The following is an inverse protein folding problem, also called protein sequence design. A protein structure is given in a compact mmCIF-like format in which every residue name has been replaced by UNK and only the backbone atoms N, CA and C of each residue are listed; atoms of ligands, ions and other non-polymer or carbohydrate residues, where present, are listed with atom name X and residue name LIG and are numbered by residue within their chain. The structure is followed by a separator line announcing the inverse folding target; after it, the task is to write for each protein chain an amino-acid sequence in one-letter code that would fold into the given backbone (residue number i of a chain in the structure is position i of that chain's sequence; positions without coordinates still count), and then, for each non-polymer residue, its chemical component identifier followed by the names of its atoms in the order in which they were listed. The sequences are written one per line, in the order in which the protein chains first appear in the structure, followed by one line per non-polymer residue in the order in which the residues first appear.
data_IF_950294695753
#
_entry.id   IF_950294695753
#
_cell.length_a   1.000
_cell.length_b   1.000
_cell.length_c   1.000
_cell.angle_alpha   90.00
_cell.angle_beta   90.00
_cell.angle_gamma   90.00
#
_symmetry.space_group_name_H-M   'P 1'
#
loop_
_entity.id
_entity.type
_entity.pdbx_description
1 polymer ?
#
# COMPACT_ATOMS: atom_id res chain seq x y z
N UNK A 1 17.73 -8.41 -26.70
CA UNK A 1 16.69 -9.12 -26.31
C UNK A 1 16.04 -8.86 -25.30
N UNK A 2 16.50 -8.01 -24.31
CA UNK A 2 15.73 -7.82 -23.37
C UNK A 2 14.64 -6.38 -22.98
N UNK A 3 15.22 -5.56 -23.96
CA UNK A 3 14.26 -4.34 -24.46
C UNK A 3 13.09 -4.52 -25.51
N UNK A 4 13.07 -5.53 -26.39
CA UNK A 4 11.64 -6.05 -26.86
C UNK A 4 11.13 -7.15 -26.05
N UNK A 5 11.54 -7.67 -25.04
CA UNK A 5 10.34 -8.13 -23.88
C UNK A 5 9.93 -7.07 -23.29
N UNK A 6 10.27 -6.31 -22.49
CA UNK A 6 9.79 -5.10 -22.16
C UNK A 6 8.62 -4.40 -22.75
N UNK A 7 8.68 -3.80 -24.15
CA UNK A 7 8.39 -3.46 -24.47
C UNK A 7 6.63 -3.64 -24.87
N UNK A 8 7.04 -4.96 -25.18
CA UNK A 8 5.87 -5.85 -25.22
C UNK A 8 4.82 -6.03 -23.98
N UNK A 9 5.53 -6.22 -22.58
CA UNK A 9 4.82 -6.43 -21.56
C UNK A 9 3.91 -5.11 -21.59
N UNK A 10 4.40 -3.56 -21.85
CA UNK A 10 3.77 -2.16 -21.59
C UNK A 10 2.53 -2.23 -22.92
N UNK A 11 2.82 -3.04 -23.58
CA UNK A 11 1.26 -2.61 -24.81
C UNK A 11 0.74 -4.17 -24.32
N UNK A 12 0.83 -4.91 -23.91
CA UNK A 12 -0.06 -5.87 -22.86
C UNK A 12 -1.26 -5.88 -21.88
N UNK A 13 -0.48 -5.48 -20.67
CA UNK A 13 -1.23 -5.46 -18.92
C UNK A 13 -1.76 -3.70 -19.44
N UNK A 14 -2.71 -3.62 -18.50
CA UNK A 14 -2.74 -2.11 -17.64
C UNK A 14 -2.91 -2.44 -16.65
N UNK A 15 -2.20 -0.75 -15.84
CA UNK A 15 -2.08 -1.13 -13.95
C UNK A 15 -2.96 -0.60 -14.10
N UNK A 16 -3.71 -1.16 -13.24
CA UNK A 16 -4.66 -0.63 -12.01
C UNK A 16 -4.31 -1.02 -10.38
N UNK A 17 -5.09 -0.48 -9.74
CA UNK A 17 -5.26 -0.76 -8.35
C UNK A 17 -6.35 -0.55 -7.61
N UNK A 18 -6.83 -1.59 -7.31
CA UNK A 18 -8.83 -1.43 -6.99
C UNK A 18 -8.77 -0.54 -5.04
N UNK A 19 -9.52 0.42 -5.27
CA UNK A 19 -9.98 0.41 -4.01
C UNK A 19 -10.84 -0.69 -3.22
N UNK A 20 -10.72 -1.53 -2.42
CA UNK A 20 -11.42 -2.68 -2.25
C UNK A 20 -10.76 -3.79 -1.06
N UNK A 21 -11.35 -4.17 -0.59
CA UNK A 21 -10.83 -5.93 0.12
C UNK A 21 -11.92 -6.59 0.63
N UNK A 22 -11.36 -7.13 1.78
CA UNK A 22 -12.08 -8.32 2.59
C UNK A 22 -11.59 -9.65 2.59
N UNK A 23 -12.62 -10.90 3.09
CA UNK A 23 -12.18 -12.04 3.24
C UNK A 23 -13.05 -12.82 2.66
N UNK A 24 -12.77 -14.23 2.54
CA UNK A 24 -13.76 -15.12 2.15
C UNK A 24 -14.06 -16.43 3.88
N UNK A 25 -14.73 -16.62 3.92
CA UNK A 25 -15.32 -17.95 4.79
C UNK A 25 -16.04 -19.27 3.89
N UNK A 26 -15.15 -20.19 4.07
CA UNK A 26 -15.90 -21.12 2.77
C UNK A 26 -15.91 -20.74 1.16
N UNK A 27 -16.95 -20.22 1.09
CA UNK A 27 -17.56 -19.91 -0.10
C UNK A 27 -18.15 -18.11 -0.42
N UNK A 28 -18.22 -17.76 0.47
CA UNK A 28 -18.79 -16.36 1.26
C UNK A 28 -17.60 -15.16 1.06
N UNK A 29 -17.78 -14.11 0.01
CA UNK A 29 -17.23 -13.24 0.54
C UNK A 29 -17.40 -12.02 1.01
N UNK A 30 -16.90 -11.69 2.17
CA UNK A 30 -17.44 -10.38 3.11
C UNK A 30 -16.39 -9.44 2.98
N UNK A 31 -16.42 -8.21 2.04
CA UNK A 31 -15.66 -7.06 1.58
C UNK A 31 -16.73 -6.22 1.09
N UNK A 32 -15.89 -5.35 0.66
CA UNK A 32 -16.30 -4.06 -0.10
C UNK A 32 -15.29 -3.46 -1.30
N UNK A 33 -16.19 -2.50 -1.88
CA UNK A 33 -15.13 -2.06 -3.17
C UNK A 33 -15.28 -0.31 -3.03
N UNK A 34 -14.26 0.70 -3.00
CA UNK A 34 -14.56 1.75 -3.22
C UNK A 34 -14.85 2.14 -5.03
N UNK A 35 -15.90 2.67 -5.16
CA UNK A 35 -16.54 3.52 -6.40
C UNK A 35 -15.18 3.70 -7.15
N UNK A 36 -13.80 3.99 -6.47
CA UNK A 36 -12.59 4.63 -7.38
C UNK A 36 -11.84 3.54 -7.71
N UNK A 37 -10.90 3.69 -9.12
CA UNK A 37 -10.30 2.50 -9.82
C UNK A 37 -9.02 3.18 -9.45
N UNK A 38 -7.91 3.24 -9.25
CA UNK A 38 -6.61 4.30 -9.46
C UNK A 38 -6.09 3.16 -10.87
N UNK A 39 -6.35 4.13 -11.38
CA UNK A 39 -5.24 3.00 -13.21
C UNK A 39 -4.14 4.29 -13.48
N UNK A 40 -2.94 3.56 -13.69
CA UNK A 40 -1.78 4.56 -14.04
C UNK A 40 -1.47 3.77 -15.33
N UNK A 41 -0.36 5.50 -14.88
CA UNK A 41 0.77 4.31 -16.41
C UNK A 41 2.20 3.63 -16.23
N UNK A 42 2.88 2.89 -16.96
CA UNK A 42 3.85 2.59 -17.25
C UNK A 42 4.39 2.87 -18.41
N UNK A 43 5.50 3.65 -18.98
CA UNK A 43 6.26 3.78 -19.66
C UNK A 43 4.83 3.90 -21.32
N UNK A 44 4.24 4.90 -20.95
CA UNK A 44 3.13 5.24 -21.70
C UNK A 44 1.71 4.22 -22.26
N UNK A 45 1.72 3.32 -21.10
CA UNK A 45 0.68 1.95 -21.21
C UNK A 45 -0.39 2.52 -22.15
N UNK A 46 -0.75 4.13 -21.41
CA UNK A 46 -2.30 4.73 -21.58
C UNK A 46 -2.63 4.91 -22.95
N UNK A 47 -1.56 4.77 -23.74
CA UNK A 47 -1.49 5.26 -25.24
C UNK A 47 -2.32 4.12 -25.68
N UNK A 48 -2.55 2.50 -25.09
CA UNK A 48 -2.88 1.86 -25.93
C UNK A 48 -4.58 1.45 -26.01
N UNK A 49 -5.46 0.64 -26.89
CA UNK A 49 -6.80 0.58 -27.61
C UNK A 49 -7.22 -0.27 -25.88
N UNK A 50 -6.38 -1.27 -25.45
CA UNK A 50 -6.61 -1.92 -24.17
C UNK A 50 -6.78 -0.63 -23.06
N UNK A 51 -6.24 -0.32 -23.08
CA UNK A 51 -6.79 0.98 -21.82
C UNK A 51 -7.68 1.40 -21.91
N UNK A 52 -7.98 1.56 -22.92
CA UNK A 52 -8.91 2.73 -22.88
C UNK A 52 -10.22 1.80 -22.83
N UNK A 53 -10.34 0.84 -23.37
CA UNK A 53 -11.53 -0.11 -23.62
C UNK A 53 -11.63 -0.79 -21.85
N UNK A 54 -10.65 -0.74 -20.81
CA UNK A 54 -10.84 -0.79 -19.59
C UNK A 54 -11.01 0.23 -18.54
N UNK A 55 -10.64 1.23 -18.88
CA UNK A 55 -11.04 2.10 -18.45
C UNK A 55 -12.61 2.68 -19.10
N UNK A 56 -13.10 2.78 -20.10
CA UNK A 56 -14.68 2.46 -19.97
C UNK A 56 -15.38 1.22 -19.43
N UNK A 57 -14.85 0.22 -19.52
CA UNK A 57 -15.55 -0.98 -18.85
C UNK A 57 -16.05 -0.33 -17.42
N UNK A 58 -14.65 0.39 -16.51
CA UNK A 58 -15.24 0.45 -15.19
C UNK A 58 -15.73 1.87 -15.21
N UNK A 59 -15.80 2.43 -16.17
CA UNK A 59 -17.35 3.82 -16.14
C UNK A 59 -18.03 3.46 -16.37
N UNK A 60 -18.71 2.74 -17.15
CA UNK A 60 -19.96 1.98 -17.80
C UNK A 60 -20.09 1.53 -16.60
N UNK A 61 -19.31 0.78 -15.43
CA UNK A 61 -20.06 -0.20 -14.35
C UNK A 61 -20.01 0.59 -13.60
N UNK A 62 -20.00 2.22 -13.76
CA UNK A 62 -20.53 3.11 -12.18
C UNK A 62 -19.34 3.63 -11.34
N UNK A 63 -17.68 3.15 -11.77
CA UNK A 63 -16.59 3.18 -10.80
C UNK A 63 -16.25 4.64 -11.79
N UNK A 64 -15.78 5.81 -11.06
CA UNK A 64 -15.01 7.04 -11.35
C UNK A 64 -13.38 5.76 -11.12
N UNK A 65 -12.70 6.55 -12.17
CA UNK A 65 -11.28 6.47 -12.82
C UNK A 65 -10.14 7.32 -12.17
N UNK A 66 -9.34 7.48 -11.12
CA UNK A 66 -8.08 8.48 -11.20
C UNK A 66 -7.22 8.15 -11.27
N UNK A 67 -6.48 8.78 -12.84
CA UNK A 67 -5.26 8.46 -13.28
C UNK A 67 -3.99 8.65 -12.31
N UNK A 68 -3.39 8.06 -12.55
CA UNK A 68 -1.98 8.16 -11.57
C UNK A 68 -0.38 8.79 -13.25
N UNK A 69 0.08 9.33 -13.37
CA UNK A 69 0.69 9.61 -14.45
C UNK A 69 2.39 8.98 -14.10
N UNK A 70 2.76 9.02 -12.48
CA UNK A 70 3.70 7.82 -12.49
C UNK A 70 3.06 6.46 -11.45
N UNK A 71 2.73 5.82 -11.74
CA UNK A 71 1.61 4.30 -11.31
C UNK A 71 2.74 3.63 -10.67
N UNK A 72 4.64 3.52 -11.08
CA UNK A 72 5.20 2.70 -10.33
C UNK A 72 5.70 3.63 -8.93
N UNK A 73 5.91 4.75 -9.16
CA UNK A 73 5.97 5.42 -7.63
C UNK A 73 4.88 5.51 -6.58
N UNK A 74 3.55 5.31 -7.48
CA UNK A 74 2.27 5.50 -6.53
C UNK A 74 2.12 3.70 -5.50
N UNK A 75 2.62 2.80 -6.58
CA UNK A 75 2.41 1.80 -6.18
C UNK A 75 3.19 1.25 -4.94
N UNK A 76 4.60 2.14 -5.16
CA UNK A 76 5.70 2.09 -4.34
C UNK A 76 5.51 2.80 -2.75
N UNK A 77 4.43 4.06 -2.98
CA UNK A 77 4.11 4.49 -2.05
C UNK A 77 3.19 3.86 -0.91
N UNK A 78 1.86 3.13 -1.61
CA UNK A 78 1.13 2.52 -1.17
C UNK A 78 1.91 1.60 -0.53
N UNK A 79 2.99 0.30 -1.27
CA UNK A 79 3.54 -0.69 -0.80
C UNK A 79 4.30 -0.30 0.78
N UNK A 80 4.91 0.93 0.75
CA UNK A 80 5.59 1.19 2.37
C UNK A 80 4.65 1.93 3.29
N UNK A 81 3.05 2.12 3.13
CA UNK A 81 2.16 2.53 4.28
C UNK A 81 1.40 0.79 4.34
N UNK A 82 1.39 0.06 3.28
CA UNK A 82 1.14 -1.55 3.91
C UNK A 82 2.12 -1.77 5.18
N UNK A 83 3.63 -1.30 4.39
CA UNK A 83 4.44 -2.10 5.11
C UNK A 83 4.82 -1.30 6.48
N UNK A 84 4.83 -0.16 6.74
CA UNK A 84 4.52 0.70 8.51
C UNK A 84 3.78 -0.12 8.47
N UNK A 85 2.06 -0.12 8.55
CA UNK A 85 1.03 -0.53 9.03
C UNK A 85 1.35 -2.25 9.90
N UNK A 86 1.79 -2.73 8.67
CA UNK A 86 1.39 -4.08 9.19
C UNK A 86 2.95 -4.68 9.68
N UNK A 87 3.92 -4.00 9.95
CA UNK A 87 4.99 -4.04 10.72
C UNK A 87 4.58 -3.50 12.22
N UNK A 88 3.90 -2.48 12.59
CA UNK A 88 3.72 -2.29 13.82
C UNK A 88 2.00 -2.93 13.98
N UNK A 89 1.28 -3.56 13.44
CA UNK A 89 0.66 -4.46 13.36
C UNK A 89 0.95 -5.89 14.20
N UNK A 90 1.84 -6.20 13.64
CA UNK A 90 2.74 -6.94 14.28
C UNK A 90 3.56 -7.13 15.76
N UNK A 91 4.13 -5.89 16.01
CA UNK A 91 5.16 -5.63 16.57
C UNK A 91 3.95 -5.39 18.13
N UNK A 92 2.49 -4.73 17.99
CA UNK A 92 1.86 -4.86 18.98
C UNK A 92 0.92 -6.52 19.15
N UNK A 93 0.70 -6.78 18.46
CA UNK A 93 0.16 -8.39 18.41
C UNK A 93 -1.06 -8.51 17.89
N UNK A 94 -1.01 -7.89 16.86
CA UNK A 94 -2.28 -8.09 15.75
C UNK A 94 -3.03 -6.37 14.95
N UNK A 95 -3.66 -6.27 14.06
CA UNK A 95 -4.22 -5.26 13.86
C UNK A 95 -5.31 -4.66 14.88
N UNK A 96 -6.35 -5.57 15.38
CA UNK A 96 -7.09 -5.00 16.90
C UNK A 96 -6.19 -4.13 17.95
N UNK A 97 -5.12 -4.64 18.36
CA UNK A 97 -3.90 -3.97 19.55
C UNK A 97 -3.75 -2.49 18.41
N UNK A 98 -3.15 -2.32 17.17
CA UNK A 98 -2.74 -1.21 16.61
C UNK A 98 -3.47 -0.12 16.52
N UNK A 99 -5.08 -0.48 15.80
CA UNK A 99 -6.09 0.02 16.33
C UNK A 99 -6.43 0.86 17.47
N UNK A 100 -6.38 0.06 18.67
CA UNK A 100 -6.54 0.60 19.73
C UNK A 100 -5.67 1.53 20.35
N UNK A 101 -4.42 1.66 19.59
CA UNK A 101 -3.38 2.95 20.41
C UNK A 101 -3.05 3.22 19.48
N UNK A 102 -3.23 4.76 20.09
CA UNK A 102 -2.59 5.90 19.05
C UNK A 102 -0.88 5.88 19.25
N UNK A 103 -0.35 5.42 19.84
CA UNK A 103 1.29 5.44 19.73
C UNK A 103 1.35 4.28 18.37
N UNK A 104 0.97 3.19 18.71
CA UNK A 104 1.24 2.55 17.48
C UNK A 104 1.45 2.92 16.07
N UNK A 105 -0.56 3.65 16.03
CA UNK A 105 -0.37 4.32 14.65
C UNK A 105 0.92 5.18 14.04
N UNK A 106 0.97 5.71 15.54
CA UNK A 106 1.79 7.18 15.70
C UNK A 106 3.23 6.48 15.12
N UNK A 107 3.67 5.19 15.55
CA UNK A 107 5.00 4.70 14.68
C UNK A 107 4.64 4.22 13.25
N UNK A 108 3.60 3.25 13.24
CA UNK A 108 3.53 3.31 11.47
C UNK A 108 3.57 4.67 10.86
N UNK A 109 3.04 5.42 11.04
CA UNK A 109 3.14 6.58 10.44
C UNK A 109 5.17 7.52 9.82
N UNK A 110 5.49 6.77 11.65
CA UNK A 110 7.33 7.37 11.70
C UNK A 110 8.21 6.29 10.61
N UNK A 111 7.26 5.01 10.63
CA UNK A 111 7.97 4.18 9.64
C UNK A 111 7.70 4.54 8.07
N UNK A 112 6.96 4.57 7.84
CA UNK A 112 6.61 5.49 6.75
C UNK A 112 7.27 6.03 6.53
N UNK A 113 7.49 7.23 7.49
CA UNK A 113 8.50 8.58 7.11
C UNK A 113 9.78 8.20 6.82
N UNK A 114 10.24 7.09 7.41
CA UNK A 114 11.30 6.82 7.44
C UNK A 114 11.74 6.16 5.92
N UNK A 115 10.84 5.39 5.34
CA UNK A 115 10.51 4.56 3.93
C UNK A 115 10.80 5.46 2.83
N UNK A 116 9.86 6.46 2.96
CA UNK A 116 9.83 8.07 1.57
C UNK A 116 10.93 8.23 1.29
N UNK A 117 12.09 8.25 1.78
CA UNK A 117 13.49 8.69 0.86
C UNK A 117 14.44 7.64 0.25
N UNK A 118 14.46 6.66 0.98
CA UNK A 118 13.90 5.20 -0.21
C UNK A 118 12.95 5.41 -1.22
N UNK A 119 12.44 5.50 -1.59
CA UNK A 119 11.40 5.53 -2.76
C UNK A 119 11.99 6.26 -3.52
N UNK A 120 12.56 7.35 -3.38
CA UNK A 120 13.10 8.64 -4.04
C UNK A 120 14.62 7.79 -4.07
N UNK A 121 15.64 7.53 -3.47
CA UNK A 121 16.46 6.89 -3.90
C UNK A 121 16.47 6.05 -4.96
N UNK A 122 15.51 5.06 -5.17
CA UNK A 122 14.68 3.90 -5.92
C UNK A 122 14.28 4.53 -7.40
N UNK A 123 14.29 5.81 -7.79
CA UNK A 123 14.41 6.99 -8.97
C UNK A 123 12.86 7.05 -8.73
N UNK A 124 12.06 6.59 -7.46
CA UNK A 124 10.45 7.37 -7.60
C UNK A 124 10.38 8.83 -7.37
N UNK A 125 9.28 9.72 -8.05
CA UNK A 125 8.93 10.89 -7.54
C UNK A 125 8.07 11.16 -6.30
N UNK A 126 8.01 10.90 -5.16
CA UNK A 126 6.88 11.02 -4.15
C UNK A 126 5.58 12.46 -3.88
N UNK A 127 5.04 12.46 -4.12
CA UNK A 127 3.75 12.68 -4.62
C UNK A 127 3.44 13.86 -3.39
N UNK A 128 2.15 14.63 -3.30
CA UNK A 128 1.78 15.20 -2.24
C UNK A 128 1.33 14.66 -0.95
N UNK A 129 0.95 13.29 -1.26
CA UNK A 129 0.40 12.58 -0.25
C UNK A 129 1.68 12.19 0.36
N UNK A 130 2.58 11.74 0.04
CA UNK A 130 3.98 11.72 0.88
C UNK A 130 4.49 12.57 1.11
N UNK A 131 4.40 13.80 0.44
CA UNK A 131 4.67 15.14 1.11
C UNK A 131 4.27 16.15 2.68
N UNK A 132 3.02 15.43 2.73
CA UNK A 132 2.46 15.24 3.71
C UNK A 132 2.33 14.47 5.08
N UNK A 133 2.74 13.15 4.20
CA UNK A 133 3.33 12.73 5.54
C UNK A 133 4.79 13.09 6.01
N UNK A 134 5.34 13.29 5.46
CA UNK A 134 6.97 13.87 5.79
C UNK A 134 6.74 15.28 6.77
N UNK A 135 5.75 15.85 6.28
CA UNK A 135 5.91 17.47 6.93
C UNK A 135 4.92 17.74 7.75
N UNK A 136 3.92 16.77 8.03
CA UNK A 136 2.77 17.18 9.32
C UNK A 136 3.01 16.78 10.63
N UNK A 137 3.41 16.94 11.72
CA UNK A 137 3.64 16.14 13.07
C UNK A 137 3.15 14.87 13.02
N UNK A 138 4.07 13.88 13.46
CA UNK A 138 3.42 12.44 13.03
C UNK A 138 2.58 11.83 14.32
N UNK A 139 2.23 12.64 15.45
CA UNK A 139 1.04 12.95 16.42
C UNK A 139 -0.28 13.37 16.07
N UNK A 140 -0.18 14.56 15.38
CA UNK A 140 -1.71 15.07 14.69
C UNK A 140 -1.90 13.71 13.21
N UNK A 141 -1.36 13.31 12.51
CA UNK A 141 -1.57 12.35 11.42
C UNK A 141 -1.81 10.93 12.20
N UNK A 142 -0.95 10.55 13.23
CA UNK A 142 -1.12 9.27 13.96
C UNK A 142 -2.86 9.43 14.30
N UNK A 143 -3.57 10.19 15.29
CA UNK A 143 -4.59 10.52 15.34
C UNK A 143 -5.94 10.74 14.28
N UNK A 144 -5.35 11.43 12.94
CA UNK A 144 -6.29 11.55 12.13
C UNK A 144 -6.39 9.94 11.55
N UNK A 145 -5.17 8.85 11.88
CA UNK A 145 -4.91 8.09 10.75
C UNK A 145 -6.14 6.91 11.91
N UNK A 146 -5.95 7.34 13.13
CA UNK A 146 -6.48 5.93 14.35
C UNK A 146 -7.97 6.51 14.20
N UNK A 147 -8.21 7.72 14.15
CA UNK A 147 -9.38 7.80 13.68
C UNK A 147 -10.31 6.98 12.84
N UNK A 148 -9.28 7.40 11.73
CA UNK A 148 -9.98 6.53 10.49
C UNK A 148 -9.87 4.79 10.64
N UNK A 149 -8.76 4.41 11.34
CA UNK A 149 -8.96 2.91 11.35
C UNK A 149 -9.98 2.39 12.79
N UNK A 150 -10.17 2.97 13.60
CA UNK A 150 -11.13 2.95 14.84
C UNK A 150 -12.59 3.40 14.73
N UNK A 151 -12.45 4.21 13.57
CA UNK A 151 -13.86 4.59 13.01
C UNK A 151 -15.07 3.25 12.67
N UNK A 152 -16.16 3.57 12.56
CA UNK A 152 -17.42 2.68 11.85
C UNK A 152 -17.36 2.80 10.06
N UNK A 153 -16.62 2.54 9.36
CA UNK A 153 -16.52 2.87 7.97
C UNK A 153 -16.14 1.59 7.17
N UNK A 154 -16.44 2.03 5.64
CA UNK A 154 -15.85 1.09 5.02
C UNK A 154 -14.07 0.29 5.17
N UNK A 155 -13.37 0.86 5.25
CA UNK A 155 -12.10 0.59 5.43
C UNK A 155 -11.74 0.05 6.90
N UNK A 156 -12.12 0.37 8.27
CA UNK A 156 -12.75 -0.41 9.43
C UNK A 156 -12.84 -1.59 8.78
N UNK A 157 -13.82 -1.92 8.47
CA UNK A 157 -15.03 -2.74 8.14
C UNK A 157 -14.10 -4.01 7.10
N UNK A 158 -13.38 -3.36 6.02
CA UNK A 158 -12.22 -4.24 4.86
C UNK A 158 -11.31 -5.09 5.87
N UNK A 159 -10.25 -4.13 6.85
CA UNK A 159 -9.61 -4.33 7.28
C UNK A 159 -10.00 -5.58 8.44
N UNK A 160 -10.88 -5.45 9.34
CA UNK A 160 -11.41 -6.89 10.29
C UNK A 160 -12.11 -7.92 9.15
N UNK A 161 -12.69 -7.75 8.35
CA UNK A 161 -13.10 -8.63 7.39
C UNK A 161 -11.42 -9.97 7.06
N UNK A 162 -10.62 -9.14 6.62
CA UNK A 162 -9.33 -9.35 6.02
C UNK A 162 -8.78 -10.29 7.87
N UNK A 163 -8.67 -9.75 8.63
CA UNK A 163 -7.76 -10.05 10.03
C UNK A 163 -8.75 -11.48 10.22
N UNK A 164 -10.32 -11.15 10.36
CA UNK A 164 -11.40 -12.44 10.96
C UNK A 164 -11.12 -13.85 10.15
N UNK A 165 -10.73 -13.70 8.78
CA UNK A 165 -10.52 -14.73 7.51
C UNK A 165 -9.36 -15.46 7.67
N UNK A 166 -8.25 -14.55 7.94
CA UNK A 166 -7.28 -15.15 8.63
C UNK A 166 -6.09 -15.20 7.30
N UNK A 167 -6.47 -14.71 6.37
CA UNK A 167 -5.65 -14.37 4.60
C UNK A 167 -4.53 -13.63 5.02
N UNK A 168 -4.84 -12.73 6.02
CA UNK A 168 -3.12 -11.92 6.85
C UNK A 168 -2.64 -12.95 7.47
N UNK A 169 -2.18 -13.78 7.40
CA UNK A 169 -0.98 -14.39 8.36
C UNK A 169 0.30 -13.51 8.84
N UNK A 170 1.12 -14.29 9.67
CA UNK A 170 1.93 -13.64 9.88
C UNK A 170 3.38 -13.23 9.27
N UNK A 171 3.25 -14.46 8.31
CA UNK A 171 4.30 -14.74 7.11
C UNK A 171 3.80 -13.51 6.10
N UNK A 172 2.65 -13.56 5.58
CA UNK A 172 2.13 -12.31 4.73
C UNK A 172 2.38 -11.16 4.76
N UNK A 173 1.88 -10.77 6.38
CA UNK A 173 1.93 -9.68 6.96
C UNK A 173 3.82 -9.02 7.25
N UNK A 174 4.48 -9.98 7.18
CA UNK A 174 5.86 -9.29 7.10
C UNK A 174 6.50 -9.17 5.90
N UNK A 175 6.51 -9.92 5.29
CA UNK A 175 6.78 -9.67 3.27
C UNK A 175 7.19 -8.63 3.38
N UNK A 176 6.06 -7.29 3.06
CA UNK A 176 6.56 -6.06 2.85
C UNK A 176 7.62 -5.38 3.68
N UNK A 177 7.83 -5.79 5.01
CA UNK A 177 8.64 -5.05 5.62
C UNK A 177 10.29 -5.73 5.12
N UNK A 178 10.16 -6.86 5.19
CA UNK A 178 11.10 -7.43 4.82
C UNK A 178 11.62 -7.20 3.27
N UNK A 179 10.63 -6.98 2.63
CA UNK A 179 11.65 -6.57 1.29
C UNK A 179 11.36 -5.32 0.81
N UNK A 180 11.25 -4.22 1.25
CA UNK A 180 11.33 -2.87 1.89
C UNK A 180 13.34 -2.94 2.65
N UNK A 181 13.24 -4.00 3.70
CA UNK A 181 14.81 -3.51 4.16
C UNK A 181 15.84 -4.16 3.20
N UNK A 182 15.34 -5.55 2.57
CA UNK A 182 15.90 -6.20 2.05
C UNK A 182 16.37 -5.07 0.37
N UNK A 183 15.82 -4.11 0.32
CA UNK A 183 16.16 -3.79 -1.07
C UNK A 183 17.05 -2.05 -0.53
N UNK A 184 16.51 -1.84 0.61
CA UNK A 184 17.14 -0.67 1.59
C UNK A 184 18.65 -1.18 1.55
N UNK A 185 18.97 -2.76 2.13
CA UNK A 185 20.30 -3.09 2.39
C UNK A 185 21.09 -3.64 0.74
N UNK A 186 20.46 -3.51 0.12
CA UNK A 186 20.64 -3.90 -1.65
C UNK A 186 21.22 -2.52 -2.14
N UNK A 187 20.70 -1.14 -2.01
CA UNK A 187 21.04 -0.45 -2.32
C UNK A 187 22.05 0.54 -1.24
N UNK A 188 22.48 -0.04 -0.21
CA UNK A 188 23.19 0.91 1.39
C UNK A 188 22.31 1.43 1.97
N UNK A 189 21.03 1.74 1.93
CA UNK A 189 20.43 2.36 2.50
C UNK A 189 19.85 2.57 4.22
N UNK A 190 20.18 3.28 4.80
CA UNK A 190 19.92 3.04 6.62
C UNK A 190 18.18 3.10 6.83
N UNK A 191 17.39 2.15 7.27
CA UNK A 191 16.31 2.25 8.09
C UNK A 191 16.80 1.93 9.82
N UNK A 192 17.20 2.74 10.52
CA UNK A 192 17.28 2.48 11.84
C UNK A 192 16.17 1.72 12.42
N UNK A 193 14.92 2.47 12.16
CA UNK A 193 13.62 2.39 13.06
C UNK A 193 13.07 0.74 12.44
N UNK A 194 12.71 0.33 11.19
CA UNK A 194 12.52 -0.86 10.77
C UNK A 194 13.52 -1.39 10.73
N UNK A 195 14.93 -1.19 10.94
CA UNK A 195 15.92 -2.88 11.14
C UNK A 195 15.61 -3.18 12.99
N UNK A 196 15.42 -2.18 13.66
CA UNK A 196 15.04 -2.00 14.90
C UNK A 196 13.86 -3.22 15.34
N UNK A 197 12.97 -3.82 14.21
CA UNK A 197 12.25 -4.32 14.71
C UNK A 197 11.82 -5.94 13.42
N UNK A 198 12.78 -5.90 13.03
CA UNK A 198 13.54 -6.94 12.06
C UNK A 198 13.15 -8.38 12.66
N UNK A 199 13.51 -8.70 14.38
CA UNK A 199 13.07 -9.89 14.89
C UNK A 199 10.78 -9.98 14.85
N UNK A 200 10.35 -9.29 14.44
CA UNK A 200 9.07 -8.81 14.65
C UNK A 200 8.57 -9.41 12.75
N UNK A 201 9.36 -9.10 12.01
CA UNK A 201 9.05 -9.64 10.47
C UNK A 201 9.72 -10.79 9.71
N UNK A 202 11.02 -10.75 10.25
CA UNK A 202 12.19 -12.15 9.58
C UNK A 202 11.43 -13.34 10.41
N UNK A 203 10.27 -13.82 9.67
CA UNK A 203 10.32 -15.44 9.50
C UNK A 203 10.80 -16.38 8.38
#
# INVERSE_FOLDING_TARGET
MLAGQEHRLYTQAVWAFPGGGGGFTGSTLRGGVLKNIFMGFCEGSNRTERYQTVRALFKDAGFSVSEQPDFRTWLWIHFIMDAGLLTQGLAVGGQARLVASREAVKQSVLLVREMIPLVQARGGTPGRGAALISRVPAELLGFLLHRLLAGKNLYSFIMEEVERTGHMTRESAGLYARDVLAEARRIGFPMPRLASLETVFAL
#
